data_IF_565608852060
#
_entry.id   IF_565608852060
#
_cell.length_a   1.000
_cell.length_b   1.000
_cell.length_c   1.000
_cell.angle_alpha   90.00
_cell.angle_beta   90.00
_cell.angle_gamma   90.00
#
_symmetry.space_group_name_H-M   'P 1'
#
loop_
_entity.id
_entity.type
_entity.pdbx_description
1 polymer ?
#
# COMPACT_ATOMS: atom_id res chain seq x y z
N UNK A 1 19.62 7.37 9.86
CA UNK A 1 19.70 6.54 11.42
C UNK A 1 19.63 8.33 11.93
N UNK A 2 20.01 9.26 12.01
CA UNK A 2 20.53 10.39 12.83
C UNK A 2 19.12 11.17 13.19
N UNK A 3 18.63 11.30 12.14
CA UNK A 3 17.67 11.64 11.39
C UNK A 3 15.66 11.15 11.97
N UNK A 4 15.97 10.09 11.66
CA UNK A 4 14.83 9.69 11.76
C UNK A 4 14.93 8.66 13.12
N UNK A 5 15.79 8.59 13.90
CA UNK A 5 15.35 7.77 15.26
C UNK A 5 14.94 9.31 16.24
N UNK A 6 15.53 10.69 16.63
CA UNK A 6 15.07 11.31 17.14
C UNK A 6 13.67 11.68 16.53
N UNK A 7 13.38 11.87 15.48
CA UNK A 7 12.35 12.12 14.99
C UNK A 7 10.85 10.77 15.25
N UNK A 8 11.41 9.54 15.78
CA UNK A 8 10.53 8.71 16.00
C UNK A 8 10.28 8.80 18.20
N UNK A 9 11.74 8.93 18.34
CA UNK A 9 11.43 9.67 19.54
C UNK A 9 10.04 10.58 19.86
N UNK A 10 10.43 11.83 19.56
CA UNK A 10 9.33 12.57 19.35
C UNK A 10 7.87 12.36 18.97
N UNK A 11 7.65 11.61 17.69
CA UNK A 11 6.42 10.73 17.89
C UNK A 11 5.88 10.28 19.01
N UNK A 12 6.65 8.69 19.30
CA UNK A 12 6.32 8.56 20.49
C UNK A 12 5.72 9.29 21.92
N UNK A 13 6.66 10.51 22.11
CA UNK A 13 6.21 11.19 23.28
C UNK A 13 5.11 11.82 22.95
N UNK A 14 4.55 12.08 21.78
CA UNK A 14 3.00 12.84 21.46
C UNK A 14 2.10 11.83 21.60
N UNK A 15 2.31 10.34 21.87
CA UNK A 15 1.60 9.60 21.89
C UNK A 15 0.51 8.94 20.65
N UNK A 16 -0.11 8.39 20.85
CA UNK A 16 -0.59 7.00 19.74
C UNK A 16 -2.09 7.61 19.23
N UNK A 17 -2.56 7.88 18.38
CA UNK A 17 -4.37 8.49 18.14
C UNK A 17 -4.72 7.12 18.90
N UNK A 18 -6.29 7.46 19.15
CA UNK A 18 -7.30 6.34 19.84
C UNK A 18 -7.69 5.86 18.15
N UNK A 19 -7.52 4.67 17.68
CA UNK A 19 -7.81 4.26 17.14
C UNK A 19 -9.20 3.00 17.06
N UNK A 20 -9.90 3.13 17.76
CA UNK A 20 -10.82 1.96 18.62
C UNK A 20 -12.45 1.97 17.62
N UNK A 21 -12.39 3.72 16.84
CA UNK A 21 -13.58 3.71 16.40
C UNK A 21 -13.22 2.75 14.87
N UNK A 22 -11.89 2.19 14.66
CA UNK A 22 -11.43 1.04 13.87
C UNK A 22 -11.77 -0.66 14.00
N UNK A 23 -11.93 -0.73 15.09
CA UNK A 23 -11.88 -1.74 15.77
C UNK A 23 -13.35 -2.49 15.41
N UNK A 24 -12.79 -3.65 14.77
CA UNK A 24 -14.26 -4.64 14.14
C UNK A 24 -14.18 -5.63 13.37
N UNK A 25 -14.90 -6.08 12.58
CA UNK A 25 -14.87 -7.47 12.13
C UNK A 25 -15.13 -7.06 10.17
N UNK A 26 -14.84 -7.32 9.44
CA UNK A 26 -14.58 -6.31 8.15
C UNK A 26 -14.65 -7.57 7.33
N UNK A 27 -16.03 -7.87 6.22
CA UNK A 27 -15.98 -8.70 5.13
C UNK A 27 -14.87 -8.76 4.33
N UNK A 28 -14.91 -9.79 3.85
CA UNK A 28 -13.55 -10.50 3.13
C UNK A 28 -14.50 -9.67 1.48
N UNK A 29 -15.75 -9.66 0.98
CA UNK A 29 -15.63 -9.99 -0.28
C UNK A 29 -16.17 -7.91 -0.17
N UNK A 30 -16.32 -7.64 0.58
CA UNK A 30 -16.61 -6.24 0.77
C UNK A 30 -15.01 -5.41 0.84
N UNK A 31 -14.26 -6.09 1.09
CA UNK A 31 -12.96 -5.67 1.13
C UNK A 31 -12.48 -5.60 -0.34
N UNK A 32 -12.79 -7.34 -1.26
CA UNK A 32 -12.41 -7.08 -2.73
C UNK A 32 -13.30 -6.21 -3.20
N UNK A 33 -13.99 -5.70 -2.94
CA UNK A 33 -14.75 -4.25 -3.50
C UNK A 33 -14.33 -2.87 -3.00
N UNK A 34 -13.56 -2.85 -2.43
CA UNK A 34 -12.80 -1.71 -2.04
C UNK A 34 -11.50 -1.92 -3.11
N UNK A 35 -10.70 -2.63 -2.91
CA UNK A 35 -9.65 -2.98 -3.95
C UNK A 35 -9.99 -2.64 -5.16
N UNK A 36 -11.17 -3.38 -5.64
CA UNK A 36 -11.45 -2.41 -7.22
C UNK A 36 -11.94 -1.30 -7.05
N UNK A 37 -12.67 -0.87 -5.86
CA UNK A 37 -12.74 1.05 -6.23
C UNK A 37 -11.18 1.60 -6.24
N UNK A 38 -10.93 0.93 -5.05
CA UNK A 38 -9.29 2.09 -5.47
C UNK A 38 -8.39 1.73 -6.72
N UNK A 39 -8.20 0.46 -7.29
CA UNK A 39 -7.56 0.24 -8.32
C UNK A 39 -8.58 0.91 -9.46
N UNK A 40 -9.50 0.90 -9.44
CA UNK A 40 -10.16 1.91 -10.30
C UNK A 40 -9.78 3.41 -10.33
N UNK A 41 -9.90 4.03 -9.02
CA UNK A 41 -9.60 5.31 -8.94
C UNK A 41 -8.06 5.85 -8.77
N UNK A 42 -7.16 5.15 -9.30
CA UNK A 42 -6.06 4.94 -9.49
C UNK A 42 -5.71 4.93 -10.57
N UNK A 43 -6.38 4.27 -11.26
CA UNK A 43 -6.62 4.17 -12.84
C UNK A 43 -5.78 2.58 -13.77
N UNK A 44 -6.06 2.02 -12.79
CA UNK A 44 -5.89 0.36 -13.15
C UNK A 44 -6.78 0.10 -14.38
N UNK A 45 -6.36 -0.20 -15.27
CA UNK A 45 -7.30 -1.28 -16.31
C UNK A 45 -7.49 -2.09 -16.39
N UNK A 46 -8.89 -2.60 -16.15
CA UNK A 46 -9.36 -3.79 -15.52
C UNK A 46 -9.66 -4.43 -17.21
N UNK A 47 -9.82 -3.88 -18.56
CA UNK A 47 -9.62 -4.76 -19.64
C UNK A 47 -8.55 -5.50 -19.95
N UNK A 48 -7.09 -4.74 -18.97
CA UNK A 48 -5.97 -5.31 -19.45
C UNK A 48 -5.33 -5.94 -18.13
N UNK A 49 -6.12 -6.38 -16.81
CA UNK A 49 -5.60 -7.28 -16.37
C UNK A 49 -6.68 -7.71 -15.21
N UNK A 50 -6.36 -8.29 -13.78
CA UNK A 50 -7.70 -8.65 -13.21
C UNK A 50 -6.86 -9.08 -11.98
N UNK A 51 -7.76 -9.47 -10.67
CA UNK A 51 -7.28 -9.42 -9.18
C UNK A 51 -7.84 -10.74 -9.11
N UNK A 52 -6.57 -10.98 -7.54
CA UNK A 52 -7.14 -12.06 -6.95
C UNK A 52 -6.82 -11.92 -5.66
N UNK A 53 -6.63 -13.12 -5.00
CA UNK A 53 -6.38 -13.37 -3.94
C UNK A 53 -5.29 -14.32 -3.48
N UNK A 54 -4.25 -13.88 -2.56
CA UNK A 54 -2.83 -14.74 -2.34
C UNK A 54 -2.43 -14.73 -0.94
N UNK A 55 -1.75 -15.30 -0.38
CA UNK A 55 -1.03 -15.22 0.65
C UNK A 55 -0.39 -14.06 1.44
N UNK A 56 0.71 -13.44 -0.12
CA UNK A 56 1.16 -12.39 0.35
C UNK A 56 1.02 -10.80 -0.93
N UNK A 57 0.65 -10.21 -0.83
CA UNK A 57 0.08 -9.32 -1.83
C UNK A 57 1.36 -9.40 -3.06
N UNK A 58 0.85 -9.16 -4.42
CA UNK A 58 1.78 -8.96 -5.70
C UNK A 58 1.74 -8.99 -6.44
N UNK A 59 2.16 -8.31 -7.69
CA UNK A 59 1.39 -7.80 -9.12
C UNK A 59 2.03 -8.88 -10.24
N UNK A 60 1.91 -9.33 -10.70
CA UNK A 60 2.68 -9.94 -11.75
C UNK A 60 2.22 -9.61 -13.58
N UNK A 61 2.68 -9.45 -14.34
CA UNK A 61 2.89 -9.51 -15.87
C UNK A 61 3.16 -10.53 -16.06
N UNK A 62 2.02 -11.30 -16.64
CA UNK A 62 2.06 -12.58 -17.63
C UNK A 62 1.77 -11.85 -19.18
N UNK A 63 1.57 -11.17 -19.55
CA UNK A 63 1.96 -9.94 -20.92
C UNK A 63 1.70 -9.01 -20.98
N UNK A 64 1.35 -8.00 -22.09
CA UNK A 64 1.14 -6.51 -22.14
C UNK A 64 -0.23 -6.64 -21.65
N UNK A 65 -0.81 -6.99 -22.09
CA UNK A 65 -2.39 -6.88 -21.75
C UNK A 65 -3.15 -7.60 -20.58
N UNK A 66 -2.37 -8.39 -19.67
CA UNK A 66 -2.58 -9.25 -18.72
C UNK A 66 -1.88 -9.18 -17.54
N UNK A 67 -1.95 -8.17 -16.86
CA UNK A 67 -1.17 -7.51 -15.51
C UNK A 67 -2.24 -7.83 -14.22
N UNK A 68 -1.53 -8.90 -13.31
CA UNK A 68 -2.59 -9.40 -12.39
C UNK A 68 -2.24 -8.82 -11.30
N UNK A 69 -3.40 -8.20 -10.27
CA UNK A 69 -2.64 -7.80 -8.72
C UNK A 69 -3.39 -8.85 -8.07
N UNK A 70 -2.86 -9.51 -7.05
CA UNK A 70 -2.88 -10.11 -5.85
C UNK A 70 -3.06 -9.31 -4.60
N UNK A 71 -4.26 -9.72 -3.57
CA UNK A 71 -3.83 -9.40 -1.99
C UNK A 71 -3.81 -10.24 -1.11
N UNK A 72 -3.94 -9.74 -0.14
CA UNK A 72 -4.41 -10.66 0.94
C UNK A 72 -5.27 -9.43 2.16
N UNK A 73 -6.32 -9.96 2.71
CA UNK A 73 -7.36 -10.25 3.24
C UNK A 73 -7.24 -10.18 5.16
N UNK A 74 -7.61 -9.28 5.84
CA UNK A 74 -7.64 -9.27 6.70
C UNK A 74 -9.05 -8.98 7.67
N UNK A 75 -10.17 -9.83 8.21
CA UNK A 75 -11.19 -9.69 8.85
C UNK A 75 -11.19 -8.29 10.02
N UNK A 76 -10.02 -8.36 10.72
CA UNK A 76 -9.65 -7.15 11.71
C UNK A 76 -8.90 -6.15 11.23
N UNK A 77 -8.30 -6.13 10.09
CA UNK A 77 -7.26 -5.07 9.33
C UNK A 77 -7.41 -4.73 8.20
N UNK A 78 -8.37 -4.23 8.25
CA UNK A 78 -8.64 -3.79 7.00
C UNK A 78 -7.69 -2.56 6.10
N UNK A 79 -7.02 -1.57 6.90
CA UNK A 79 -6.14 -0.82 6.85
C UNK A 79 -5.40 -1.33 5.87
N UNK A 80 -4.67 -2.55 6.27
CA UNK A 80 -3.53 -3.60 5.75
C UNK A 80 -3.70 -3.52 4.14
N UNK A 81 -5.01 -4.41 3.88
CA UNK A 81 -5.73 -4.92 2.49
C UNK A 81 -5.97 -3.70 1.66
N UNK A 82 -6.34 -2.47 1.84
CA UNK A 82 -6.38 -1.22 1.41
C UNK A 82 -4.77 -0.90 0.72
N UNK A 83 -4.10 -0.53 1.56
CA UNK A 83 -2.81 0.03 1.11
C UNK A 83 -1.88 -1.08 0.74
N UNK A 84 -2.40 -2.43 0.35
CA UNK A 84 -1.61 -3.40 -0.53
C UNK A 84 -2.00 -3.16 -1.80
N UNK A 85 -3.27 -2.44 -1.96
CA UNK A 85 -4.45 -2.34 -3.26
C UNK A 85 -3.73 -1.48 -3.58
N UNK A 86 -3.34 -0.47 -3.13
CA UNK A 86 -2.93 1.18 -4.13
C UNK A 86 -1.43 0.40 -4.17
N UNK A 87 -0.44 0.02 -3.13
CA UNK A 87 0.71 -0.44 -3.69
C UNK A 87 1.23 -0.89 -4.45
N UNK A 88 0.55 -2.46 -4.98
CA UNK A 88 0.07 -3.11 -5.82
C UNK A 88 -0.39 -2.82 -7.08
N UNK A 89 -1.48 -1.99 -7.17
CA UNK A 89 -2.00 -0.82 -7.98
C UNK A 89 -0.67 -0.46 -8.56
N UNK A 90 -0.09 0.58 -7.94
CA UNK A 90 1.14 1.29 -8.02
C UNK A 90 2.04 0.55 -9.27
N UNK A 91 2.35 -0.53 -8.87
CA UNK A 91 3.48 -1.27 -9.85
C UNK A 91 2.52 -1.76 -11.19
N UNK A 92 1.21 -2.25 -11.22
CA UNK A 92 0.38 -2.12 -12.13
C UNK A 92 0.28 -0.81 -12.53
N UNK A 93 -0.16 -0.83 -12.41
CA UNK A 93 0.09 0.96 -13.83
C UNK A 93 1.04 1.50 -14.14
N UNK A 94 2.22 1.02 -13.71
CA UNK A 94 3.73 0.84 -14.01
C UNK A 94 3.44 -0.01 -15.07
N UNK A 95 3.37 -1.03 -15.30
CA UNK A 95 3.27 -2.40 -16.30
C UNK A 95 2.30 -1.65 -17.30
N UNK A 96 0.98 -1.82 -17.11
CA UNK A 96 -0.31 -0.91 -18.34
C UNK A 96 0.63 0.19 -19.10
N UNK A 97 1.24 1.10 -18.13
CA UNK A 97 1.72 2.35 -19.04
C UNK A 97 3.07 2.23 -19.75
N UNK A 98 3.85 0.88 -19.61
CA UNK A 98 4.65 0.80 -21.00
C UNK A 98 4.45 0.96 -22.38
N UNK A 99 5.18 2.25 -22.70
CA UNK A 99 5.05 2.45 -24.44
C UNK A 99 4.79 1.53 -25.13
N UNK A 100 4.35 1.18 -26.35
CA UNK A 100 4.31 0.34 -27.34
C UNK A 100 5.11 0.21 -27.95
N UNK A 101 6.00 1.31 -27.82
CA UNK A 101 7.25 1.31 -29.22
C UNK A 101 8.04 0.57 -28.50
N UNK A 102 8.29 0.01 -26.96
CA UNK A 102 9.43 -0.50 -26.18
C UNK A 102 8.67 -2.53 -26.36
N UNK A 103 7.61 -2.20 -27.18
CA UNK A 103 7.50 -3.96 -27.49
C UNK A 103 8.35 -4.64 -27.78
N UNK A 104 8.65 -6.22 -27.45
CA UNK A 104 9.63 -7.20 -27.74
C UNK A 104 11.12 -6.65 -28.32
N UNK A 105 11.49 -5.22 -27.04
CA UNK A 105 12.97 -4.91 -27.04
C UNK A 105 13.19 -5.06 -25.85
N UNK A 106 14.19 -5.47 -25.51
CA UNK A 106 15.23 -5.28 -24.10
C UNK A 106 14.95 -4.03 -23.33
N UNK A 107 14.55 -2.82 -23.39
CA UNK A 107 13.98 -2.08 -23.14
C UNK A 107 12.63 -2.10 -22.37
N UNK A 108 11.68 -3.07 -23.07
CA UNK A 108 10.60 -2.92 -22.15
C UNK A 108 10.49 -3.74 -21.22
N UNK A 109 11.68 -5.04 -20.86
CA UNK A 109 12.01 -5.39 -19.84
C UNK A 109 12.71 -5.24 -18.94
N UNK A 110 13.64 -3.81 -19.20
CA UNK A 110 14.47 -3.58 -17.91
C UNK A 110 13.94 -3.23 -17.13
N UNK A 111 13.40 -3.85 -16.40
CA UNK A 111 12.75 -3.49 -14.86
C UNK A 111 13.72 -3.48 -13.54
N UNK A 112 14.06 -2.17 -13.73
CA UNK A 112 14.93 -1.57 -12.40
C UNK A 112 14.02 -1.45 -11.53
N UNK A 113 14.33 -2.40 -10.45
CA UNK A 113 13.27 -2.65 -9.36
C UNK A 113 12.84 -1.86 -8.46
N UNK A 114 14.09 -0.86 -8.44
CA UNK A 114 14.23 0.40 -7.58
C UNK A 114 13.11 1.42 -8.34
N UNK A 115 13.18 1.92 -9.80
CA UNK A 115 12.22 2.43 -10.07
C UNK A 115 10.56 1.97 -10.34
N UNK A 116 10.48 0.49 -10.53
CA UNK A 116 9.14 -0.12 -10.30
C UNK A 116 8.52 -0.31 -8.70
N UNK A 117 9.75 -0.23 -7.69
CA UNK A 117 9.17 -0.29 -6.26
C UNK A 117 8.81 1.66 -5.83
N UNK A 118 9.50 2.95 -6.97
CA UNK A 118 9.13 3.89 -6.52
C UNK A 118 7.50 4.46 -6.91
N UNK A 119 7.31 3.42 -7.85
CA UNK A 119 6.13 3.96 -8.29
C UNK A 119 4.77 3.45 -7.51
N UNK A 120 5.17 2.13 -6.45
CA UNK A 120 3.75 1.44 -5.76
C UNK A 120 4.00 2.37 -4.61
N UNK A 121 5.50 3.01 -4.26
CA UNK A 121 5.54 3.99 -2.87
C UNK A 121 4.78 5.43 -3.35
N UNK A 122 5.17 5.73 -4.20
CA UNK A 122 4.40 7.19 -5.17
C UNK A 122 2.99 6.93 -4.55
N UNK A 123 2.10 6.03 -5.33
CA UNK A 123 0.66 5.94 -4.88
C UNK A 123 0.57 5.48 -3.36
N UNK A 124 1.47 4.20 -2.50
CA UNK A 124 0.92 3.97 -1.26
C UNK A 124 1.08 5.49 -0.63
N UNK A 125 2.44 6.06 -0.37
CA UNK A 125 2.92 6.86 0.65
C UNK A 125 2.72 8.60 0.60
N UNK A 126 3.10 8.84 -1.15
CA UNK A 126 3.10 9.88 -1.18
C UNK A 126 1.56 10.44 -1.64
N UNK A 127 0.29 9.65 -2.31
CA UNK A 127 -0.97 9.64 -2.50
C UNK A 127 -1.51 9.42 -1.21
N UNK A 128 -1.24 7.86 -0.92
CA UNK A 128 -2.25 7.20 -0.25
C UNK A 128 -2.56 7.47 1.27
N UNK A 129 -1.08 7.95 1.53
CA UNK A 129 -1.54 8.57 3.03
C UNK A 129 -1.83 10.18 3.35
N UNK A 130 -2.33 11.02 1.91
CA UNK A 130 -2.83 12.23 1.76
C UNK A 130 -4.16 12.14 1.79
N UNK A 131 -4.73 13.08 3.11
CA UNK A 131 -6.18 13.28 3.11
C UNK A 131 -6.99 13.82 1.87
N UNK A 132 -6.06 14.35 1.07
CA UNK A 132 -7.28 14.55 -0.79
C UNK A 132 -7.14 13.72 -1.60
N UNK A 133 -6.20 12.62 -0.87
CA UNK A 133 -6.38 11.47 -2.07
C UNK A 133 -7.76 10.63 -1.36
N UNK A 134 -8.27 10.98 -0.27
CA UNK A 134 -9.13 10.06 0.21
C UNK A 134 -11.18 10.65 0.16
N UNK A 135 -10.89 12.17 0.44
CA UNK A 135 -11.83 13.23 -0.06
C UNK A 135 -12.45 12.44 -0.78
N UNK A 136 -12.33 12.45 -1.89
CA UNK A 136 -13.45 12.05 -2.80
C UNK A 136 -14.24 10.81 -2.78
N UNK A 137 -13.58 9.80 -2.23
CA UNK A 137 -13.54 8.64 -1.94
C UNK A 137 -14.29 7.94 -0.85
N UNK A 138 -13.76 8.39 -0.11
CA UNK A 138 -14.44 8.28 1.51
C UNK A 138 -15.61 8.17 1.89
N UNK A 139 -16.63 8.55 1.20
CA UNK A 139 -18.02 7.80 1.76
C UNK A 139 -18.15 7.13 0.66
N UNK A 140 -17.87 6.44 -0.70
CA UNK A 140 -17.81 5.07 -1.57
C UNK A 140 -17.30 4.24 0.02
N UNK A 141 -16.26 4.45 0.21
CA UNK A 141 -15.78 3.48 1.40
C UNK A 141 -16.93 2.29 2.38
N UNK A 142 -17.19 3.95 2.96
CA UNK A 142 -18.36 3.78 4.07
C UNK A 142 -19.49 3.14 3.33
N UNK A 143 -19.73 3.51 1.88
CA UNK A 143 -20.66 2.55 1.13
C UNK A 143 -20.45 0.81 1.29
N UNK A 144 -18.98 0.37 0.99
CA UNK A 144 -18.85 -0.54 1.01
C UNK A 144 -18.57 -1.51 2.36
N UNK A 145 -17.77 -0.60 3.04
CA UNK A 145 -17.17 -1.16 4.74
C UNK A 145 -18.24 -0.13 5.49
N UNK A 146 -19.77 -0.67 6.26
CA UNK A 146 -19.86 0.37 6.77
C UNK A 146 -19.47 1.14 8.18
N UNK A 147 -18.67 0.18 8.69
CA UNK A 147 -18.17 0.43 9.93
C UNK A 147 -17.18 1.88 10.16
N UNK A 148 -16.77 2.23 8.84
CA UNK A 148 -16.08 3.72 8.43
C UNK A 148 -17.15 4.44 8.11
N UNK A 149 -18.50 4.43 7.99
CA UNK A 149 -19.56 5.42 7.90
C UNK A 149 -19.03 6.36 9.65
N UNK A 150 -18.86 5.36 10.56
CA UNK A 150 -19.08 5.98 12.08
C UNK A 150 -17.92 6.41 12.50
N UNK A 151 -16.80 6.07 11.69
CA UNK A 151 -15.45 6.96 11.94
C UNK A 151 -15.22 8.11 10.99
N UNK A 152 -14.98 9.12 11.92
CA UNK A 152 -14.94 10.76 11.45
C UNK A 152 -13.42 10.33 10.47
N UNK A 153 -13.32 11.40 9.32
CA UNK A 153 -12.87 11.30 8.58
C UNK A 153 -11.17 11.90 9.33
N UNK A 154 -10.75 12.62 9.90
CA UNK A 154 -9.84 13.09 10.70
C UNK A 154 -9.54 11.85 11.60
N UNK A 155 -10.24 11.18 12.20
CA UNK A 155 -10.17 9.79 12.77
C UNK A 155 -9.31 8.89 11.55
N UNK A 156 -9.67 8.83 10.96
CA UNK A 156 -9.39 8.05 9.36
C UNK A 156 -8.04 7.92 9.28
N UNK A 157 -7.50 9.50 9.24
CA UNK A 157 -6.66 10.02 8.48
C UNK A 157 -5.47 9.89 9.30
N UNK A 158 -5.83 10.22 10.70
CA UNK A 158 -4.36 10.00 11.72
C UNK A 158 -4.04 7.94 11.61
N UNK A 159 -5.39 6.92 11.45
CA UNK A 159 -5.32 5.99 11.68
C UNK A 159 -3.95 5.45 10.07
N UNK A 160 -4.61 6.35 8.92
CA UNK A 160 -3.84 5.56 8.36
C UNK A 160 -1.96 6.15 8.23
N UNK A 161 -1.96 6.82 9.40
CA UNK A 161 -0.60 7.97 9.20
C UNK A 161 -0.21 7.59 10.85
N UNK A 162 -0.29 6.55 11.11
CA UNK A 162 -0.31 6.11 12.77
C UNK A 162 1.31 5.66 12.71
N UNK A 163 2.42 6.26 13.18
CA UNK A 163 3.93 5.58 13.59
C UNK A 163 3.85 4.87 14.94
N UNK A 164 4.58 3.39 14.67
CA UNK A 164 4.54 2.78 15.90
C UNK A 164 5.79 1.35 15.04
N UNK A 165 6.71 1.29 16.32
CA UNK A 165 7.62 0.34 16.19
C UNK A 165 6.97 -1.64 15.92
N UNK A 166 7.16 -2.02 14.89
CA UNK A 166 6.66 -3.23 14.73
C UNK A 166 7.82 -4.46 14.24
N UNK A 167 7.67 -5.55 14.34
CA UNK A 167 8.46 -6.45 14.21
C UNK A 167 8.39 -7.04 12.66
N UNK A 168 7.28 -6.47 11.79
CA UNK A 168 7.05 -6.76 10.53
C UNK A 168 7.22 -5.99 9.52
N UNK A 169 8.43 -5.61 8.78
CA UNK A 169 9.10 -4.63 7.70
C UNK A 169 7.76 -4.83 6.69
N UNK A 170 7.00 -5.25 5.96
CA UNK A 170 5.93 -5.10 5.24
C UNK A 170 4.81 -4.28 6.01
N UNK A 171 4.34 -4.44 7.00
CA UNK A 171 3.34 -3.90 7.54
C UNK A 171 4.23 -2.38 8.66
N UNK A 172 5.36 -2.13 8.38
CA UNK A 172 5.70 -0.94 9.12
C UNK A 172 5.39 0.39 8.18
N UNK A 173 4.97 1.23 9.27
CA UNK A 173 4.54 2.50 8.65
C UNK A 173 5.67 3.16 7.96
N UNK A 174 5.35 4.17 6.93
CA UNK A 174 6.38 5.14 6.65
C UNK A 174 7.89 5.45 7.25
N UNK A 175 7.58 6.05 8.72
CA UNK A 175 8.57 6.13 9.18
C UNK A 175 9.58 5.43 9.59
N UNK A 176 9.53 3.67 10.37
CA UNK A 176 9.68 3.27 10.60
C UNK A 176 10.54 1.60 9.28
N UNK A 177 9.49 1.86 8.26
CA UNK A 177 10.07 0.97 7.20
C UNK A 177 11.41 1.29 6.58
N UNK A 178 11.89 2.56 6.38
CA UNK A 178 13.40 2.39 6.50
C UNK A 178 14.27 2.42 7.43
N UNK A 179 13.98 2.01 8.62
CA UNK A 179 14.70 1.29 9.86
C UNK A 179 14.87 -0.01 9.79
N UNK A 180 13.71 -1.05 8.88
CA UNK A 180 13.93 -2.35 8.78
C UNK A 180 15.18 -2.10 7.42
N UNK A 181 15.15 -1.80 6.74
CA UNK A 181 15.65 -1.74 5.05
C UNK A 181 17.41 -1.69 6.10
N UNK A 182 17.50 -0.55 6.68
CA UNK A 182 18.76 -0.46 7.69
C UNK A 182 19.43 -1.08 8.01
N UNK A 183 18.64 -1.74 9.12
CA UNK A 183 18.52 -2.67 10.50
C UNK A 183 18.99 -4.21 9.28
N UNK A 184 18.30 -4.45 8.50
CA UNK A 184 18.41 -5.63 7.63
C UNK A 184 19.98 -5.66 7.06
N UNK A 185 20.38 -4.58 6.09
CA UNK A 185 21.78 -4.18 5.45
C UNK A 185 22.93 -4.47 6.10
N UNK A 186 22.37 -3.64 7.73
CA UNK A 186 23.88 -4.01 8.49
C UNK A 186 23.57 -5.32 9.09
N UNK A 187 23.09 -5.86 9.26
CA UNK A 187 22.59 -7.97 9.85
C UNK A 187 23.04 -8.36 8.59
N UNK A 188 23.12 -8.40 7.16
CA UNK A 188 23.71 -8.78 6.13
C UNK A 188 24.89 -8.27 6.02
N UNK A 189 25.62 -7.04 5.78
CA UNK A 189 26.79 -7.31 6.28
C UNK A 189 27.52 -8.04 7.40
N UNK A 190 27.14 -7.57 8.50
CA UNK A 190 27.31 -8.29 9.44
C UNK A 190 28.00 -10.16 9.33
N UNK A 191 26.75 -10.58 8.50
CA UNK A 191 27.02 -12.25 8.30
C UNK A 191 27.64 -12.33 7.43
N UNK A 192 28.02 -11.71 6.28
CA UNK A 192 28.62 -11.96 5.83
C UNK A 192 29.96 -11.23 5.71
N UNK A 193 31.03 -10.79 6.72
CA UNK A 193 32.32 -10.17 6.97
C UNK A 193 32.89 -11.41 7.06
#
# INVERSE_FOLDING_TARGET
KEGLIPLLDKIRAAGRPDLSALEGTYDIDAQKKVQNLLLSYIGFDFDAGGTAESAHPFTATLCRGDIRVTNHYHETHPISSIFSAIHEGGHAIFEQNIDSSLADTAAETVNLMGLHESQSRFYENILGRRPAFWIPIYGKLGGLLPQFKEVPFDTFCRAINDVHPSYIRTEADEVTYCLHIILRYEMEKAIFR
#
